data_IF_757783550671
#
_entry.id   IF_757783550671
#
_cell.length_a   1.000
_cell.length_b   1.000
_cell.length_c   1.000
_cell.angle_alpha   90.00
_cell.angle_beta   90.00
_cell.angle_gamma   90.00
#
_symmetry.space_group_name_H-M   'P 1'
#
loop_
_entity.id
_entity.type
_entity.pdbx_description
1 polymer ?
#
# COMPACT_ATOMS: atom_id res chain seq x y z
N UNK A 1 16.34 3.33 -3.83
CA UNK A 1 15.94 2.29 -2.50
C UNK A 1 15.13 3.52 -1.56
N UNK A 2 15.56 4.29 -1.37
CA UNK A 2 15.20 5.24 0.10
C UNK A 2 13.56 5.27 0.42
N UNK A 3 12.95 6.00 -1.25
CA UNK A 3 11.79 5.88 -0.97
C UNK A 3 11.14 5.10 -0.91
N UNK A 4 11.33 4.09 -1.21
CA UNK A 4 10.45 2.46 -1.17
C UNK A 4 10.45 2.21 0.82
N UNK A 5 11.96 2.22 0.88
CA UNK A 5 11.99 1.87 2.92
C UNK A 5 11.11 2.49 3.24
N UNK A 6 10.42 4.08 2.93
CA UNK A 6 9.67 5.01 3.83
C UNK A 6 8.63 4.76 3.46
N UNK A 7 7.86 4.50 2.24
CA UNK A 7 6.58 4.37 1.35
C UNK A 7 5.59 3.73 2.94
N UNK A 8 5.85 2.10 3.52
CA UNK A 8 4.50 1.61 4.01
C UNK A 8 4.62 2.32 5.24
N UNK A 9 5.28 3.36 6.26
CA UNK A 9 5.09 3.77 7.34
C UNK A 9 4.34 5.19 6.64
N UNK A 10 4.48 5.82 5.83
CA UNK A 10 3.87 6.92 5.50
C UNK A 10 2.13 6.80 4.81
N UNK A 11 2.23 5.58 3.84
CA UNK A 11 1.14 5.31 3.48
C UNK A 11 -0.14 4.51 4.35
N UNK A 12 0.70 3.69 5.27
CA UNK A 12 -0.60 3.03 6.01
C UNK A 12 -1.84 3.98 6.96
N UNK A 13 -1.39 4.75 7.23
CA UNK A 13 -2.27 5.79 7.76
C UNK A 13 -3.08 6.41 7.17
N UNK A 14 -2.78 6.72 5.78
CA UNK A 14 -3.19 7.34 4.40
C UNK A 14 -3.88 6.85 3.64
N UNK A 15 -4.08 5.27 4.07
CA UNK A 15 -5.12 4.46 2.55
C UNK A 15 -6.25 4.14 3.90
N UNK A 16 -7.80 4.98 3.57
CA UNK A 16 -8.49 3.66 3.86
C UNK A 16 -8.88 2.79 3.08
N UNK A 17 -9.64 1.54 3.90
CA UNK A 17 -10.65 0.83 2.97
C UNK A 17 -11.50 1.15 3.10
N UNK A 18 -12.53 0.09 2.04
CA UNK A 18 -13.63 0.22 2.04
C UNK A 18 -13.70 -0.96 2.58
N UNK A 19 -15.44 -0.57 3.06
CA UNK A 19 -16.07 -1.97 3.18
C UNK A 19 -16.47 -3.38 2.58
N UNK A 20 -16.14 -3.39 1.37
CA UNK A 20 -15.71 -4.50 0.19
C UNK A 20 -15.00 -4.95 0.42
N UNK A 21 -13.46 -4.64 0.80
CA UNK A 21 -12.17 -4.40 0.82
C UNK A 21 -11.87 -5.06 2.36
N UNK A 22 -12.48 -4.63 3.06
CA UNK A 22 -11.91 -4.99 4.35
C UNK A 22 -12.96 -6.54 4.47
N UNK A 23 -14.59 -6.59 4.00
CA UNK A 23 -14.88 -8.36 4.40
C UNK A 23 -14.22 -9.01 3.19
N UNK A 24 -13.50 -9.08 2.29
CA UNK A 24 -12.46 -9.78 1.70
C UNK A 24 -11.50 -9.61 2.08
N UNK A 25 -10.85 -9.45 3.17
CA UNK A 25 -9.57 -9.65 4.05
C UNK A 25 -8.73 -8.87 3.46
N UNK A 26 -8.58 -7.90 2.48
CA UNK A 26 -7.86 -6.94 2.05
C UNK A 26 -6.97 -6.08 2.84
N UNK A 27 -5.78 -6.20 3.19
CA UNK A 27 -4.69 -5.41 3.96
C UNK A 27 -3.96 -4.13 3.54
N UNK A 28 -3.75 -3.48 3.68
CA UNK A 28 -3.87 -1.86 3.49
C UNK A 28 -1.93 -2.37 2.90
N UNK A 29 -1.20 -2.85 3.73
CA UNK A 29 0.17 -3.75 3.05
C UNK A 29 0.32 -4.01 1.99
N UNK A 30 -0.75 -4.97 1.76
CA UNK A 30 -1.18 -5.36 0.23
C UNK A 30 -1.37 -4.41 -0.54
N UNK A 31 -2.22 -3.78 -0.68
CA UNK A 31 -2.30 -2.41 -1.43
C UNK A 31 -0.99 -1.68 -1.61
N UNK A 32 0.02 -1.28 -0.43
CA UNK A 32 0.82 -0.60 -0.56
C UNK A 32 2.42 -1.51 -1.60
N UNK A 33 2.22 -2.42 -1.05
CA UNK A 33 3.23 -3.63 -1.81
C UNK A 33 2.74 -3.81 -3.22
N UNK A 34 1.49 -3.75 -3.78
CA UNK A 34 1.02 -3.62 -5.52
C UNK A 34 0.87 -2.48 -6.35
N UNK A 35 1.01 -1.54 -5.27
CA UNK A 35 1.46 -0.04 -5.94
C UNK A 35 2.76 0.02 -6.18
N UNK A 36 4.15 -0.40 -5.42
CA UNK A 36 5.05 -0.06 -5.53
C UNK A 36 5.61 -1.22 -6.20
N UNK A 37 5.05 -2.17 -6.61
CA UNK A 37 5.63 -2.74 -7.52
C UNK A 37 4.77 -3.04 -8.87
N UNK A 38 4.07 -1.61 -9.24
CA UNK A 38 3.45 -1.37 -10.60
C UNK A 38 4.10 0.02 -11.02
N UNK A 39 5.00 0.34 -10.19
CA UNK A 39 5.71 1.85 -10.24
C UNK A 39 7.16 1.69 -10.42
N UNK A 40 7.48 1.29 -11.85
CA UNK A 40 9.10 0.93 -12.44
C UNK A 40 10.14 2.32 -11.67
N UNK A 41 11.04 1.79 -11.34
CA UNK A 41 11.66 3.00 -10.90
C UNK A 41 13.15 3.06 -11.93
N UNK A 42 13.32 4.74 -12.31
CA UNK A 42 14.28 4.83 -12.97
C UNK A 42 15.71 4.06 -12.65
#
# INVERSE_FOLDING_TARGET
EDVRAVCPDVLRHRIGLTYEAEAENITVTEIIDRVLNTVEVP
#
